data_IF_287297615242
#
_entry.id   IF_287297615242
#
_cell.length_a   1.000
_cell.length_b   1.000
_cell.length_c   1.000
_cell.angle_alpha   90.00
_cell.angle_beta   90.00
_cell.angle_gamma   90.00
#
_symmetry.space_group_name_H-M   'P 1'
#
loop_
_entity.id
_entity.type
_entity.pdbx_description
1 polymer ?
#
# COMPACT_ATOMS: atom_id res chain seq x y z
N UNK A 1 13.89 -13.17 -1.76
CA UNK A 1 13.26 -12.00 -2.32
C UNK A 1 12.59 -11.43 -1.36
N UNK A 2 12.44 -10.37 -0.26
CA UNK A 2 11.08 -10.00 0.54
C UNK A 2 9.90 -9.27 -0.38
N UNK A 3 9.05 -9.81 -0.17
CA UNK A 3 8.12 -9.16 -1.04
C UNK A 3 7.46 -7.88 -0.63
N UNK A 4 8.21 -7.24 0.30
CA UNK A 4 8.01 -5.60 0.32
C UNK A 4 8.50 -5.19 -0.94
N UNK A 5 9.68 -5.65 -1.53
CA UNK A 5 9.72 -4.94 -2.44
C UNK A 5 9.00 -5.01 -3.71
N UNK A 6 7.85 -5.58 -3.82
CA UNK A 6 6.80 -4.89 -4.36
C UNK A 6 6.30 -3.60 -4.30
N UNK A 7 5.84 -3.50 -3.02
CA UNK A 7 5.29 -2.30 -2.92
C UNK A 7 6.65 -1.08 -2.77
N UNK A 8 7.76 -1.77 -2.49
CA UNK A 8 9.15 -0.43 -2.44
C UNK A 8 9.45 -0.16 -3.53
N UNK A 9 8.74 -0.94 -5.08
CA UNK A 9 9.28 -0.38 -6.27
C UNK A 9 8.15 0.70 -6.69
N UNK A 10 7.24 1.13 -5.77
CA UNK A 10 6.02 2.03 -6.16
C UNK A 10 7.35 3.56 -5.85
N UNK A 11 8.47 3.22 -5.02
CA UNK A 11 9.29 4.45 -4.20
C UNK A 11 9.77 5.31 -5.17
N UNK A 12 10.19 4.55 -6.53
CA UNK A 12 10.80 5.08 -7.58
C UNK A 12 9.31 6.03 -8.89
N UNK A 13 7.95 6.03 -8.55
CA UNK A 13 6.99 5.95 -9.17
C UNK A 13 6.29 7.82 -8.43
N UNK A 14 6.01 8.21 -9.49
CA UNK A 14 5.01 9.88 -8.90
C UNK A 14 3.93 8.99 -7.89
N UNK A 15 3.79 10.04 -7.09
CA UNK A 15 2.88 9.57 -6.02
C UNK A 15 3.39 8.32 -5.42
N UNK A 16 4.66 8.09 -5.08
CA UNK A 16 4.61 6.66 -4.18
C UNK A 16 4.31 6.83 -2.97
N UNK A 17 3.94 7.89 -1.61
CA UNK A 17 3.34 7.32 -0.82
C UNK A 17 1.97 7.02 -1.22
N UNK A 18 1.41 7.39 -2.14
CA UNK A 18 -0.20 6.69 -1.92
C UNK A 18 0.14 5.72 -2.46
N UNK A 19 0.41 5.37 -3.34
CA UNK A 19 1.05 4.02 -4.18
C UNK A 19 1.33 2.58 -3.08
N UNK A 20 1.83 3.51 -2.26
CA UNK A 20 2.95 2.47 -0.86
C UNK A 20 1.54 2.11 -0.41
N UNK A 21 0.44 3.21 0.09
CA UNK A 21 -0.32 2.67 0.83
C UNK A 21 -1.53 1.63 0.15
N UNK A 22 -1.64 2.50 -0.82
CA UNK A 22 -2.60 1.10 -1.28
C UNK A 22 -2.53 -0.32 -1.78
N UNK A 23 -0.74 -0.52 -1.78
CA UNK A 23 -0.01 -1.76 -2.38
C UNK A 23 -0.09 -2.13 -0.83
N UNK A 24 -0.01 -1.81 0.30
CA UNK A 24 0.12 -2.16 2.05
C UNK A 24 -1.35 -2.50 2.54
N UNK A 25 -2.42 -1.50 1.85
CA UNK A 25 -4.00 -2.43 2.14
C UNK A 25 -4.25 -3.67 0.67
N UNK A 26 -4.01 -3.26 -0.15
CA UNK A 26 -4.03 -4.64 -0.43
C UNK A 26 -3.24 -6.00 -0.39
N UNK A 27 -1.87 -6.40 0.28
CA UNK A 27 -1.61 -7.18 0.87
C UNK A 27 -2.12 -7.61 2.05
N UNK A 28 -3.03 -7.24 2.96
CA UNK A 28 -3.53 -7.61 3.60
C UNK A 28 -4.55 -8.76 3.52
N UNK A 29 -4.38 -9.78 3.80
CA UNK A 29 -4.78 -11.18 3.85
C UNK A 29 -5.22 -11.55 2.23
N UNK A 30 -4.12 -11.21 1.71
CA UNK A 30 -4.49 -11.17 0.19
C UNK A 30 -2.87 -12.17 0.04
N UNK A 31 -2.94 -13.03 -0.86
CA UNK A 31 -1.30 -13.64 -1.13
C UNK A 31 -0.45 -12.64 -1.95
N UNK A 32 0.65 -12.35 -2.20
CA UNK A 32 1.54 -11.95 -2.94
C UNK A 32 1.25 -11.62 -4.06
N UNK A 33 1.40 -12.75 -4.35
CA UNK A 33 1.29 -12.99 -6.03
C UNK A 33 0.70 -12.03 -6.78
N UNK A 34 -0.80 -12.27 -6.13
CA UNK A 34 -2.02 -11.21 -7.11
C UNK A 34 -2.36 -10.29 -6.82
N UNK A 35 -1.06 -9.65 -5.99
CA UNK A 35 -0.91 -8.04 -5.41
C UNK A 35 -0.01 -7.33 -6.23
N UNK A 36 1.00 -8.32 -6.71
CA UNK A 36 1.82 -8.50 -8.00
C UNK A 36 1.44 -7.79 -9.44
N UNK A 37 0.44 -8.69 -9.63
CA UNK A 37 -0.40 -8.73 -10.91
C UNK A 37 -1.26 -7.63 -10.95
N UNK A 38 -2.09 -7.26 -9.76
CA UNK A 38 -2.95 -6.67 -9.82
C UNK A 38 -2.19 -4.97 -9.60
N UNK A 39 -1.82 -4.65 -8.90
CA UNK A 39 -1.35 -3.26 -8.60
C UNK A 39 -0.71 -2.67 -9.82
N UNK A 40 -0.11 -3.48 -10.86
CA UNK A 40 0.16 -2.41 -12.10
C UNK A 40 -1.14 -1.96 -12.94
N UNK A 41 -2.14 -2.95 -13.10
CA UNK A 41 -3.59 -2.14 -13.57
C UNK A 41 -4.15 -1.45 -12.78
N UNK A 42 -4.03 -1.57 -11.42
CA UNK A 42 -4.79 -0.75 -11.02
C UNK A 42 -3.98 1.16 -10.92
N UNK A 43 -2.91 0.96 -11.36
CA UNK A 43 -2.08 2.15 -11.44
C UNK A 43 -2.07 2.42 -12.80
N UNK A 44 -1.84 1.73 -13.48
CA UNK A 44 -1.91 2.07 -15.12
C UNK A 44 -3.38 2.67 -15.23
N UNK A 45 -4.37 2.41 -14.54
CA UNK A 45 -6.07 2.84 -14.73
C UNK A 45 -5.94 4.17 -13.85
N UNK A 46 -6.05 4.03 -12.55
CA UNK A 46 -5.57 5.44 -11.78
C UNK A 46 -4.21 5.56 -11.26
N UNK A 47 -3.13 6.23 -12.13
CA UNK A 47 -1.97 6.64 -11.72
C UNK A 47 -1.80 8.01 -10.85
N UNK A 48 -2.89 8.30 -10.08
CA UNK A 48 -2.98 9.43 -9.03
C UNK A 48 -4.20 9.34 -8.65
N UNK A 49 -3.91 9.83 -6.89
CA UNK A 49 -5.23 9.66 -6.13
C UNK A 49 -6.70 10.45 -5.98
N UNK A 50 -5.97 11.60 -7.36
CA UNK A 50 -7.38 12.24 -7.67
C UNK A 50 -7.99 11.43 -8.96
N UNK A 51 -7.67 10.72 -9.74
CA UNK A 51 -7.78 9.83 -10.72
C UNK A 51 -8.64 8.52 -9.95
N UNK A 52 -8.12 8.19 -9.00
CA UNK A 52 -8.84 6.80 -7.75
C UNK A 52 -10.15 7.61 -7.47
N UNK A 53 -10.23 8.71 -6.93
CA UNK A 53 -11.67 8.98 -6.60
C UNK A 53 -12.48 9.96 -7.42
N UNK A 54 -12.22 9.55 -8.82
CA UNK A 54 -12.81 10.08 -9.92
C UNK A 54 -13.33 8.99 -10.46
N UNK A 55 -12.73 7.91 -10.28
CA UNK A 55 -13.07 6.41 -10.92
C UNK A 55 -14.58 5.87 -10.84
N UNK A 56 -15.11 4.70 -11.10
CA UNK A 56 -16.20 4.53 -10.87
C UNK A 56 -15.58 3.16 -10.23
N UNK A 57 -16.68 3.43 -9.06
CA UNK A 57 -16.68 1.84 -7.83
C UNK A 57 -16.52 0.74 -8.81
N UNK A 58 -17.02 0.72 -9.80
CA UNK A 58 -17.37 -0.75 -10.09
C UNK A 58 -16.32 -1.00 -10.90
N UNK A 59 -15.75 0.01 -11.40
CA UNK A 59 -14.96 -0.59 -12.35
C UNK A 59 -13.33 -0.89 -11.19
N UNK A 60 -13.62 -0.25 -10.23
CA UNK A 60 -12.49 -0.29 -9.44
C UNK A 60 -12.58 -1.95 -8.69
N UNK A 61 -13.59 -2.23 -8.16
CA UNK A 61 -13.99 -3.31 -7.96
C UNK A 61 -13.95 -4.56 -8.34
N UNK A 62 -13.87 -4.64 -10.23
CA UNK A 62 -13.55 -5.30 -11.05
C UNK A 62 -12.33 -5.60 -11.06
N UNK A 63 -11.04 -4.57 -10.89
CA UNK A 63 -9.80 -4.54 -10.90
C UNK A 63 -9.18 -5.48 -9.95
N UNK A 64 -10.33 -5.45 -8.63
CA UNK A 64 -9.95 -5.83 -7.29
C UNK A 64 -10.24 -7.10 -7.12
N UNK A 65 -11.20 -7.79 -8.12
CA UNK A 65 -11.56 -8.57 -7.48
C UNK A 65 -10.70 -10.18 -7.54
N UNK A 66 -9.64 -10.52 -8.01
CA UNK A 66 -8.88 -11.54 -8.26
C UNK A 66 -8.40 -11.16 -7.01
N UNK A 67 -8.29 -10.30 -5.92
CA UNK A 67 -7.66 -10.47 -4.22
C UNK A 67 -8.41 -10.56 -3.39
N UNK A 68 -9.92 -10.52 -3.70
CA UNK A 68 -10.52 -11.40 -2.72
C UNK A 68 -11.59 -9.81 -1.90
N UNK A 69 -12.22 -9.95 -1.13
CA UNK A 69 -12.90 -8.63 -0.60
C UNK A 69 -13.39 -7.38 -0.78
N UNK A 70 -13.33 -7.74 -2.51
CA UNK A 70 -13.31 -6.51 -3.55
C UNK A 70 -13.99 -5.38 -3.21
N UNK A 71 -15.03 -5.65 -2.44
CA UNK A 71 -16.36 -4.80 -2.52
C UNK A 71 -15.87 -3.57 -0.69
N UNK A 72 -15.39 -4.33 -0.10
CA UNK A 72 -14.81 -4.06 1.14
C UNK A 72 -13.35 -3.15 0.73
N UNK A 73 -12.85 -3.76 -0.16
CA UNK A 73 -11.26 -2.86 -0.25
C UNK A 73 -11.15 -1.87 -0.85
N UNK A 74 -12.13 -1.65 -2.11
CA UNK A 74 -12.56 -0.47 -3.09
C UNK A 74 -13.00 0.79 -2.44
N UNK A 75 -13.91 0.45 -1.67
CA UNK A 75 -14.33 1.35 -0.52
C UNK A 75 -13.41 2.00 0.65
N UNK A 76 -12.37 0.78 1.12
CA UNK A 76 -11.29 1.45 2.38
C UNK A 76 -10.34 2.17 1.14
N UNK A 77 -10.16 1.75 0.32
CA UNK A 77 -8.69 2.65 -0.39
C UNK A 77 -9.23 3.62 -0.63
N UNK A 78 -10.71 3.74 -1.22
CA UNK A 78 -11.31 4.78 -1.28
C UNK A 78 -11.34 5.94 -0.34
N UNK A 79 -11.99 5.61 1.00
CA UNK A 79 -11.74 6.59 1.95
C UNK A 79 -10.50 7.11 2.13
N UNK A 80 -9.50 5.64 2.52
CA UNK A 80 -8.07 6.08 2.54
C UNK A 80 -7.41 7.35 1.80
N UNK A 81 -7.67 7.33 0.46
CA UNK A 81 -7.09 8.26 -0.60
C UNK A 81 -7.78 9.56 -0.48
N UNK A 82 -8.96 9.55 -0.22
CA UNK A 82 -9.87 11.32 0.84
C UNK A 82 -9.03 11.72 1.60
N UNK A 83 -8.41 11.17 2.55
CA UNK A 83 -7.34 11.51 3.86
C UNK A 83 -6.27 11.56 3.26
N UNK A 84 -5.64 10.83 2.17
CA UNK A 84 -4.47 10.85 1.65
C UNK A 84 -4.24 12.60 1.98
N UNK A 85 -5.08 13.29 0.79
CA UNK A 85 -4.90 14.52 -0.49
C UNK A 85 -4.60 15.80 1.05
N UNK A 86 -5.03 15.14 2.12
CA UNK A 86 -5.12 16.61 3.40
C UNK A 86 -4.12 16.21 4.57
N UNK A 87 -3.43 14.86 4.42
CA UNK A 87 -2.92 14.18 5.02
C UNK A 87 -1.34 14.77 5.24
N UNK A 88 -0.83 15.04 6.50
CA UNK A 88 0.59 15.67 6.78
C UNK A 88 1.65 14.64 6.42
N UNK A 89 1.67 13.42 5.84
CA UNK A 89 2.70 12.57 5.51
C UNK A 89 3.55 12.38 6.92
N UNK A 90 3.26 12.28 7.94
CA UNK A 90 3.72 12.19 9.65
C UNK A 90 3.72 10.57 9.80
N UNK A 91 2.36 10.52 10.50
CA UNK A 91 2.03 8.86 10.60
C UNK A 91 0.79 8.27 10.12
N UNK A 92 1.61 7.18 9.19
CA UNK A 92 0.86 6.26 8.48
C UNK A 92 -0.70 5.63 8.98
N UNK A 93 -0.20 5.75 10.51
CA UNK A 93 -1.69 5.11 11.21
C UNK A 93 -2.56 6.31 10.78
N UNK A 94 -2.69 7.25 10.60
CA UNK A 94 -3.70 8.31 10.67
C UNK A 94 -4.70 7.86 9.00
N UNK A 95 -3.95 7.26 8.36
CA UNK A 95 -5.06 6.81 7.38
C UNK A 95 -5.95 5.81 7.57
N UNK A 96 -6.64 5.65 7.23
CA UNK A 96 -8.16 4.90 7.44
C UNK A 96 -6.70 3.41 6.63
N UNK A 97 -7.37 2.29 7.25
CA UNK A 97 -7.20 0.89 7.08
C UNK A 97 -5.52 0.52 6.84
N UNK A 98 -4.58 1.49 7.41
CA UNK A 98 -3.20 1.59 7.89
C UNK A 98 -2.79 1.07 9.39
N UNK A 99 -2.23 -0.27 9.02
CA UNK A 99 -1.93 -1.08 10.63
C UNK A 99 -0.67 -0.71 11.10
N UNK A 100 -0.56 -1.68 11.91
CA UNK A 100 1.27 -1.89 12.43
C UNK A 100 2.31 -2.18 11.36
N UNK A 101 1.77 -3.03 10.06
CA UNK A 101 2.72 -3.30 9.04
C UNK A 101 2.81 -2.26 8.12
N UNK A 102 2.07 -1.16 7.78
CA UNK A 102 1.80 -0.39 6.93
C UNK A 102 2.53 0.82 7.59
N UNK A 103 2.14 1.33 8.94
CA UNK A 103 2.80 2.10 9.15
C UNK A 103 4.69 1.92 9.90
N UNK A 104 4.90 0.22 10.06
CA UNK A 104 6.62 0.34 10.00
C UNK A 104 6.86 0.46 8.65
N UNK A 105 6.18 -0.56 7.82
CA UNK A 105 6.84 -0.39 6.52
C UNK A 105 7.06 1.09 5.75
N UNK A 106 6.16 2.31 6.18
CA UNK A 106 6.01 3.69 5.94
C UNK A 106 7.59 3.98 6.59
N UNK A 107 7.97 3.66 7.85
CA UNK A 107 9.17 4.16 8.62
C UNK A 107 9.86 3.72 8.25
N UNK A 108 10.31 2.66 7.46
CA UNK A 108 11.35 2.08 6.73
C UNK A 108 11.78 2.46 5.42
N UNK A 109 10.93 2.06 4.57
CA UNK A 109 11.16 2.97 3.56
C UNK A 109 10.94 4.06 2.56
N UNK A 110 10.43 4.96 4.07
CA UNK A 110 10.63 6.59 3.32
C UNK A 110 10.80 7.73 4.38
N UNK A 111 12.04 6.84 5.94
CA UNK A 111 12.61 7.35 6.35
C UNK A 111 13.49 6.71 7.04
N UNK A 112 13.64 5.72 6.59
CA UNK A 112 14.97 5.29 6.72
C UNK A 112 15.31 5.30 8.21
N UNK A 113 13.89 4.88 8.75
CA UNK A 113 14.06 3.77 10.57
C UNK A 113 13.41 2.81 10.43
N UNK A 114 14.30 2.46 11.76
CA UNK A 114 13.66 0.88 12.09
C UNK A 114 12.72 1.23 13.30
N UNK A 115 11.54 0.69 12.99
CA UNK A 115 10.55 0.90 14.29
C UNK A 115 10.79 -0.37 15.45
N UNK A 116 10.18 0.38 16.45
CA UNK A 116 10.65 -0.72 17.85
C UNK A 116 9.19 -2.08 17.19
N UNK A 117 9.75 -3.14 17.86
CA UNK A 117 9.07 -4.40 17.70
C UNK A 117 8.21 -4.51 16.61
N UNK A 118 9.46 -4.73 15.56
CA UNK A 118 8.86 -5.15 14.26
C UNK A 118 8.15 -6.78 14.23
N UNK A 119 7.08 -6.80 13.79
CA UNK A 119 6.64 -8.35 13.98
C UNK A 119 6.55 -9.22 12.75
N UNK A 120 6.19 -8.33 11.49
CA UNK A 120 6.20 -9.05 9.97
C UNK A 120 7.22 -9.57 10.41
N UNK A 121 7.01 -10.58 9.48
CA UNK A 121 8.27 -11.07 8.93
C UNK A 121 8.84 -11.21 7.43
N UNK A 122 8.55 -10.22 7.21
CA UNK A 122 9.01 -9.91 5.83
C UNK A 122 10.17 -8.39 6.16
N UNK A 123 9.03 -7.90 6.67
CA UNK A 123 9.69 -6.79 7.11
C UNK A 123 11.45 -6.81 7.80
N UNK A 124 11.13 -7.94 8.96
CA UNK A 124 12.35 -8.41 9.56
C UNK A 124 13.15 -8.86 8.70
N UNK A 125 12.87 -9.87 7.56
CA UNK A 125 14.32 -10.38 7.08
C UNK A 125 14.48 -9.31 6.05
N UNK A 126 13.90 -8.14 5.44
CA UNK A 126 14.68 -7.08 4.67
C UNK A 126 15.14 -6.30 5.68
N UNK A 127 15.42 -5.92 7.08
CA UNK A 127 15.87 -5.22 8.15
C UNK A 127 17.35 -6.04 8.66
N UNK A 128 17.13 -7.28 8.66
CA UNK A 128 17.98 -8.14 8.40
C UNK A 128 19.33 -8.19 7.60
N UNK A 129 18.85 -7.72 6.38
CA UNK A 129 19.77 -7.52 5.32
C UNK A 129 20.41 -5.92 5.36
N UNK A 130 19.66 -5.06 5.55
CA UNK A 130 19.91 -3.76 6.19
C UNK A 130 20.92 -3.80 6.80
N UNK A 131 20.99 -4.42 7.93
CA UNK A 131 22.05 -4.25 8.90
C UNK A 131 23.31 -4.91 9.45
N UNK A 132 22.96 -6.55 8.49
CA UNK A 132 23.67 -7.62 8.55
C UNK A 132 24.49 -7.69 7.20
#
# INVERSE_FOLDING_TARGET
MVDHLMVQQQLKAPHKRWKHMVGVMCLNLTYRKHVKIILPKLFARYPTPEAYLRGRLKTQQDILKPLGMWEVRSKRIRKMTKQYLTWNKKEASDLHGIGKYGSDSYQIFFFNRIPPNVQDKELKKYIDKLIG
#
